data_IF_297149986235
#
_entry.id   IF_297149986235
#
_cell.length_a   1.000
_cell.length_b   1.000
_cell.length_c   1.000
_cell.angle_alpha   90.00
_cell.angle_beta   90.00
_cell.angle_gamma   90.00
#
_symmetry.space_group_name_H-M   'P 1'
#
loop_
_entity.id
_entity.type
_entity.pdbx_description
1 polymer ?
#
# COMPACT_ATOMS: atom_id res chain seq x y z
N UNK A 1 13.41 18.76 -2.88
CA UNK A 1 12.39 17.42 -3.59
C UNK A 1 12.81 16.91 -1.73
N UNK A 2 12.10 16.13 -1.10
CA UNK A 2 12.37 16.00 -0.09
C UNK A 2 12.95 13.95 -0.16
N UNK A 3 13.47 13.48 0.71
CA UNK A 3 14.03 11.82 0.34
C UNK A 3 13.95 11.48 1.88
N UNK A 4 12.58 10.72 2.04
CA UNK A 4 12.27 9.85 2.61
C UNK A 4 12.92 8.44 3.45
N UNK A 5 13.89 7.67 3.82
CA UNK A 5 13.84 6.49 4.01
C UNK A 5 12.65 5.56 5.20
N UNK A 6 13.43 4.73 4.81
CA UNK A 6 11.98 3.05 5.24
C UNK A 6 11.48 3.86 6.94
N UNK A 7 12.35 4.16 7.67
CA UNK A 7 12.74 4.43 9.05
C UNK A 7 11.79 5.88 9.28
N UNK A 8 12.16 6.67 8.59
CA UNK A 8 11.56 8.07 8.23
C UNK A 8 9.47 7.40 8.12
N UNK A 9 9.98 6.99 7.15
CA UNK A 9 8.42 6.50 6.37
C UNK A 9 7.68 5.54 7.98
N UNK A 10 8.11 4.81 8.69
CA UNK A 10 7.82 4.25 9.71
C UNK A 10 7.55 5.00 10.51
N UNK A 11 8.02 5.88 10.67
CA UNK A 11 8.05 6.96 12.11
C UNK A 11 6.48 8.01 11.37
N UNK A 12 6.56 8.43 10.25
CA UNK A 12 5.46 9.27 10.33
C UNK A 12 4.32 8.65 9.97
N UNK A 13 4.42 7.08 9.23
CA UNK A 13 3.13 6.77 8.43
C UNK A 13 1.98 5.85 9.78
N UNK A 14 0.87 6.76 9.85
CA UNK A 14 0.24 6.03 10.64
C UNK A 14 -0.73 5.29 9.94
N UNK A 15 -0.57 3.92 10.53
CA UNK A 15 -1.85 3.18 10.52
C UNK A 15 -3.11 2.95 10.09
N UNK A 16 -3.65 3.84 10.77
CA UNK A 16 -5.23 4.52 10.58
C UNK A 16 -5.47 5.67 9.53
N UNK A 17 -4.25 6.77 9.63
CA UNK A 17 -4.30 7.77 8.28
C UNK A 17 -4.05 6.62 7.20
N UNK A 18 -3.54 5.59 7.07
CA UNK A 18 -3.39 4.66 5.37
C UNK A 18 -4.36 4.27 5.37
N UNK A 19 -5.30 3.83 6.12
CA UNK A 19 -6.32 3.11 6.06
C UNK A 19 -7.55 4.30 5.15
N UNK A 20 -7.58 5.20 6.45
CA UNK A 20 -8.61 6.26 5.34
C UNK A 20 -8.08 7.28 4.56
N UNK A 21 -6.85 7.28 3.96
CA UNK A 21 -6.24 7.61 3.15
C UNK A 21 -6.67 6.04 2.04
N UNK A 22 -6.34 5.01 1.81
CA UNK A 22 -7.30 4.18 1.10
C UNK A 22 -8.21 3.96 0.53
N UNK A 23 -9.48 4.40 1.60
CA UNK A 23 -11.09 4.20 1.47
C UNK A 23 -10.96 5.27 1.05
N UNK A 24 -10.44 6.59 0.70
CA UNK A 24 -10.68 7.97 -0.08
C UNK A 24 -10.55 7.72 -1.25
N UNK A 25 -8.86 7.08 -1.25
CA UNK A 25 -8.78 6.37 -3.01
C UNK A 25 -9.62 5.42 -3.56
N UNK A 26 -10.49 4.78 -3.19
CA UNK A 26 -11.32 3.83 -3.60
C UNK A 26 -12.68 4.69 -4.01
N UNK A 27 -13.32 5.73 -2.65
CA UNK A 27 -14.53 6.31 -3.33
C UNK A 27 -13.82 7.16 -4.46
N UNK A 28 -12.98 7.99 -4.72
CA UNK A 28 -12.13 8.68 -5.82
C UNK A 28 -12.33 7.84 -6.95
N UNK A 29 -11.73 6.49 -7.05
CA UNK A 29 -11.75 5.65 -8.27
C UNK A 29 -12.96 5.48 -8.56
N UNK A 30 -14.13 4.85 -7.29
CA UNK A 30 -15.49 4.65 -7.56
C UNK A 30 -16.40 5.97 -8.59
N UNK A 31 -15.83 7.08 -8.41
CA UNK A 31 -16.63 8.09 -8.62
C UNK A 31 -15.71 8.73 -9.75
N UNK A 32 -15.16 8.06 -10.40
CA UNK A 32 -14.06 8.47 -11.45
C UNK A 32 -13.57 9.58 -10.86
N UNK A 33 -13.01 10.29 -10.20
CA UNK A 33 -12.44 10.81 -9.80
C UNK A 33 -10.88 10.80 -9.24
N UNK A 34 -10.01 9.90 -10.17
CA UNK A 34 -8.92 9.11 -9.91
C UNK A 34 -8.65 9.12 -11.54
N UNK A 35 -7.41 9.08 -11.93
CA UNK A 35 -6.51 8.76 -13.07
C UNK A 35 -5.56 7.63 -12.53
N UNK A 36 -6.18 6.29 -12.90
CA UNK A 36 -4.59 5.03 -12.55
C UNK A 36 -5.25 3.94 -13.60
N UNK A 37 -3.92 4.66 -14.39
CA UNK A 37 -3.48 3.46 -15.58
C UNK A 37 -3.15 2.12 -15.34
N UNK A 38 -3.55 1.62 -16.22
CA UNK A 38 -3.04 0.03 -16.00
C UNK A 38 -1.46 -0.53 -16.28
N UNK A 39 -1.17 -1.04 -14.57
CA UNK A 39 0.31 -0.99 -14.48
C UNK A 39 1.01 -1.65 -15.38
N UNK A 40 2.17 -1.16 -15.67
CA UNK A 40 3.59 -1.86 -16.80
C UNK A 40 4.93 -2.23 -15.94
N UNK A 41 4.82 -3.76 -16.94
CA UNK A 41 6.09 -4.11 -15.96
C UNK A 41 7.52 -4.64 -16.89
N UNK A 42 8.67 -4.82 -16.60
CA UNK A 42 9.86 -5.03 -17.39
C UNK A 42 10.12 -6.42 -16.85
N UNK A 43 9.96 -7.69 -16.83
CA UNK A 43 10.00 -8.96 -16.59
C UNK A 43 12.19 -9.17 -16.97
N UNK A 44 12.80 -9.82 -15.99
CA UNK A 44 13.67 -10.33 -16.41
C UNK A 44 14.00 -11.56 -15.69
N UNK A 45 15.02 -12.84 -16.21
CA UNK A 45 14.72 -14.08 -15.37
C UNK A 45 14.83 -14.33 -14.02
N UNK A 46 15.16 -13.33 -13.09
CA UNK A 46 15.35 -13.37 -12.04
C UNK A 46 13.68 -12.78 -10.77
N UNK A 47 13.41 -11.87 -11.70
CA UNK A 47 12.01 -11.24 -11.14
C UNK A 47 11.36 -10.20 -11.80
N UNK A 48 10.65 -8.79 -11.38
CA UNK A 48 10.29 -7.92 -11.86
C UNK A 48 10.70 -6.44 -11.44
N UNK A 49 10.60 -5.59 -12.48
CA UNK A 49 10.10 -4.47 -12.08
C UNK A 49 9.09 -3.91 -12.64
N UNK A 50 8.23 -2.91 -11.65
CA UNK A 50 6.55 -2.52 -12.16
C UNK A 50 6.65 -1.34 -11.97
N UNK A 51 5.84 -0.58 -12.82
CA UNK A 51 5.82 0.92 -12.60
C UNK A 51 4.02 0.96 -12.16
N UNK A 52 3.80 1.67 -11.66
CA UNK A 52 2.24 2.16 -10.89
C UNK A 52 1.96 3.67 -10.58
N UNK A 53 1.91 4.59 -12.00
CA UNK A 53 1.63 5.54 -11.80
C UNK A 53 0.39 5.94 -11.12
N UNK A 54 -0.08 6.90 -10.95
CA UNK A 54 -1.51 7.27 -10.43
C UNK A 54 -1.52 9.09 -9.54
N UNK A 55 -2.92 9.09 -10.08
CA UNK A 55 -3.36 10.54 -9.53
C UNK A 55 -4.78 10.65 -8.77
N UNK A 56 -5.09 11.53 -7.75
CA UNK A 56 -6.09 11.75 -7.39
C UNK A 56 -6.41 13.35 -8.16
N UNK A 57 -7.70 13.35 -8.45
CA UNK A 57 -7.98 14.84 -8.97
C UNK A 57 -8.64 15.66 -8.54
N UNK A 58 -9.20 15.64 -7.64
CA UNK A 58 -10.10 16.53 -6.41
C UNK A 58 -9.86 16.44 -5.29
N UNK A 59 -10.78 16.72 -4.08
CA UNK A 59 -10.53 16.73 -2.29
C UNK A 59 -9.21 16.79 -2.18
N UNK A 60 -8.00 15.85 -2.37
CA UNK A 60 -7.20 15.87 -2.42
C UNK A 60 -5.98 15.37 -3.05
N UNK A 61 -6.01 16.35 -3.99
CA UNK A 61 -4.94 16.40 -5.12
C UNK A 61 -3.76 15.91 -5.05
N UNK A 62 -3.56 14.42 -5.79
CA UNK A 62 -1.97 13.84 -5.65
C UNK A 62 -1.59 13.32 -6.81
N UNK A 63 -0.55 13.12 -7.18
CA UNK A 63 0.61 12.35 -8.42
C UNK A 63 1.54 12.21 -7.83
N UNK A 64 1.23 10.73 -8.03
CA UNK A 64 2.73 9.97 -8.02
C UNK A 64 2.70 8.75 -8.85
N UNK A 65 4.25 8.27 -8.75
CA UNK A 65 4.15 6.66 -8.85
C UNK A 65 5.19 5.84 -8.28
N UNK A 66 4.48 4.51 -7.60
CA UNK A 66 5.45 3.91 -7.44
C UNK A 66 6.09 2.67 -8.58
N UNK A 67 7.87 2.60 -7.88
CA UNK A 67 8.48 1.77 -8.31
C UNK A 67 8.78 0.54 -8.04
N UNK A 68 8.12 -0.49 -7.96
CA UNK A 68 8.47 -1.89 -7.03
C UNK A 68 8.81 -2.88 -7.86
N UNK A 69 10.24 -3.49 -7.31
CA UNK A 69 10.64 -4.79 -8.33
C UNK A 69 10.16 -6.04 -7.19
N UNK A 70 9.46 -7.60 -7.58
CA UNK A 70 9.83 -8.32 -7.05
C UNK A 70 10.53 -9.68 -7.48
N UNK A 71 11.08 -9.89 -6.10
CA UNK A 71 12.40 -10.94 -6.41
C UNK A 71 12.02 -11.96 -5.70
N UNK A 72 11.47 -13.41 -6.29
CA UNK A 72 11.21 -14.23 -5.29
C UNK A 72 12.24 -14.75 -4.61
N UNK A 73 13.64 -15.42 -5.63
CA UNK A 73 14.65 -16.06 -4.98
C UNK A 73 15.32 -14.79 -3.93
N UNK A 74 15.01 -13.71 -3.53
CA UNK A 74 15.35 -12.94 -2.32
C UNK A 74 15.13 -13.10 -0.91
N UNK A 75 13.79 -14.05 -1.32
CA UNK A 75 13.54 -15.42 0.34
C UNK A 75 14.95 -16.34 0.95
N UNK A 76 15.60 -16.62 -0.53
CA UNK A 76 16.98 -17.66 0.13
C UNK A 76 17.78 -16.86 0.47
N UNK A 77 18.16 -15.30 0.77
CA UNK A 77 19.32 -14.45 0.60
C UNK A 77 18.48 -13.84 2.12
N UNK A 78 17.73 -13.99 3.01
CA UNK A 78 16.42 -13.29 4.03
C UNK A 78 16.62 -12.09 3.29
N UNK A 79 16.12 -11.68 2.01
CA UNK A 79 16.08 -10.02 1.94
C UNK A 79 14.51 -9.86 1.52
N UNK A 80 13.65 -8.76 1.11
CA UNK A 80 12.43 -9.19 1.11
C UNK A 80 12.21 -8.96 -0.28
N UNK A 81 11.51 -9.79 -0.76
CA UNK A 81 11.42 -10.04 -1.93
C UNK A 81 10.63 -8.68 -2.95
N UNK A 82 9.71 -8.10 -2.04
CA UNK A 82 9.77 -6.82 -3.08
C UNK A 82 10.27 -5.73 -2.26
N UNK A 83 10.83 -5.41 -3.18
CA UNK A 83 11.41 -3.50 -2.51
C UNK A 83 11.09 -2.76 -3.57
N UNK A 84 10.51 -1.39 -3.26
CA UNK A 84 9.54 -0.42 -3.72
C UNK A 84 10.49 1.13 -3.33
N UNK A 85 9.92 1.93 -4.42
CA UNK A 85 9.88 3.27 -4.56
C UNK A 85 8.94 3.92 -4.82
N UNK A 86 8.96 5.10 -3.72
CA UNK A 86 7.29 6.12 -4.61
C UNK A 86 8.06 7.66 -4.98
N UNK A 87 7.66 8.23 -6.06
CA UNK A 87 7.68 9.40 -6.40
C UNK A 87 6.30 10.29 -6.29
N UNK A 88 6.48 11.26 -5.41
CA UNK A 88 5.49 12.28 -5.79
C UNK A 88 5.43 13.55 -6.45
N UNK A 89 4.80 14.01 -6.96
CA UNK A 89 4.67 15.03 -8.02
C UNK A 89 3.90 16.26 -7.50
N UNK A 90 4.39 17.33 -7.63
CA UNK A 90 3.37 18.79 -7.40
C UNK A 90 2.25 18.81 -8.79
N UNK A 91 1.30 19.01 -8.18
CA UNK A 91 -0.07 18.73 -9.57
C UNK A 91 -0.17 19.71 -10.06
N UNK A 92 0.50 21.17 -9.50
CA UNK A 92 0.18 22.41 -10.56
C UNK A 92 1.59 22.74 -11.90
N UNK A 93 2.77 21.80 -11.36
CA UNK A 93 3.82 22.17 -12.07
C UNK A 93 4.77 21.04 -11.94
N UNK A 94 4.05 19.72 -11.70
CA UNK A 94 5.02 18.35 -12.07
C UNK A 94 6.46 18.76 -11.22
N UNK A 95 6.59 19.68 -10.72
CA UNK A 95 7.86 19.48 -9.87
C UNK A 95 7.75 18.44 -8.80
N UNK A 96 9.19 17.45 -9.14
CA UNK A 96 9.40 16.26 -7.84
C UNK A 96 9.29 16.78 -6.39
N UNK A 97 8.42 16.48 -5.38
CA UNK A 97 8.06 16.96 -4.31
C UNK A 97 8.93 15.76 -3.48
N UNK A 98 8.68 15.02 -3.38
CA UNK A 98 9.63 13.90 -2.83
C UNK A 98 9.88 12.46 -3.37
N UNK A 99 10.86 12.04 -2.81
CA UNK A 99 11.16 10.20 -2.87
C UNK A 99 11.31 9.78 -1.37
N UNK A 100 10.64 8.27 -1.57
CA UNK A 100 10.27 7.70 -0.53
C UNK A 100 10.54 6.29 -0.79
N UNK A 101 11.01 5.43 0.64
CA UNK A 101 10.85 4.32 0.95
C UNK A 101 9.12 3.66 0.06
N UNK A 102 9.24 2.93 -0.53
CA UNK A 102 8.23 2.40 -0.85
C UNK A 102 7.52 0.79 -0.51
N UNK A 103 8.76 0.10 0.40
CA UNK A 103 8.10 -1.51 0.91
C UNK A 103 7.09 -0.94 2.03
N UNK A 104 7.75 -0.34 2.95
CA UNK A 104 7.18 -0.07 4.06
C UNK A 104 5.87 0.11 4.01
N UNK A 105 5.50 1.30 2.94
CA UNK A 105 4.63 1.74 2.30
C UNK A 105 3.66 0.71 2.26
N UNK A 106 4.04 -0.12 1.01
CA UNK A 106 3.44 -1.51 0.24
C UNK A 106 2.83 -2.21 1.32
N UNK A 107 3.54 -2.72 2.12
CA UNK A 107 2.51 -3.17 3.09
C UNK A 107 1.65 -2.84 4.10
N UNK A 108 1.75 -1.40 4.39
CA UNK A 108 0.70 -0.92 5.45
C UNK A 108 -0.37 -0.67 4.38
N UNK A 109 -0.11 -0.33 3.27
CA UNK A 109 -1.36 0.49 2.60
C UNK A 109 -2.52 -0.98 1.63
N UNK A 110 -1.34 -2.60 1.88
CA UNK A 110 -2.00 -3.49 1.02
C UNK A 110 -2.57 -4.35 2.49
N UNK A 111 -2.50 -4.30 2.97
CA UNK A 111 -3.54 -4.62 4.41
C UNK A 111 -4.09 -3.81 4.70
N UNK A 112 -4.34 -2.08 4.72
CA UNK A 112 -5.02 -1.34 5.00
C UNK A 112 -6.51 -1.26 3.28
N UNK A 113 -5.77 -1.75 2.15
CA UNK A 113 -7.35 -2.47 1.05
C UNK A 113 -7.62 -3.44 1.48
N UNK A 114 -7.48 -4.30 1.68
CA UNK A 114 -8.15 -5.60 2.10
C UNK A 114 -9.08 -5.38 3.97
N UNK A 115 -9.05 -4.67 4.32
CA UNK A 115 -9.65 -3.71 5.52
C UNK A 115 -10.41 -2.94 5.22
N UNK A 116 -10.09 -2.18 4.66
CA UNK A 116 -11.10 -1.10 4.00
C UNK A 116 -12.46 -2.13 2.89
N UNK A 117 -11.99 -2.97 2.51
CA UNK A 117 -13.30 -4.05 1.56
C UNK A 117 -14.09 -4.54 2.71
N UNK A 118 -12.97 -5.11 3.85
CA UNK A 118 -13.83 -5.77 4.51
C UNK A 118 -15.13 -5.31 5.56
N UNK A 119 -14.41 -3.90 6.37
CA UNK A 119 -15.33 -2.72 6.31
C UNK A 119 -16.46 -2.96 5.87
N UNK A 120 -16.31 -2.54 4.40
CA UNK A 120 -17.64 -2.19 3.11
C UNK A 120 -18.26 -3.66 3.17
N UNK A 121 -17.67 -4.95 2.85
CA UNK A 121 -18.71 -6.16 2.56
C UNK A 121 -19.16 -6.60 4.00
N UNK A 122 -18.50 -6.58 5.01
CA UNK A 122 -18.60 -7.27 6.17
C UNK A 122 -19.49 -6.93 7.45
N UNK A 123 -19.10 -5.64 7.66
CA UNK A 123 -19.58 -4.41 8.81
C UNK A 123 -18.49 -5.03 9.98
N UNK A 124 -19.47 -3.68 11.11
CA UNK A 124 -18.62 -4.12 12.41
C UNK A 124 -19.13 -5.29 13.35
N UNK A 125 -18.61 -6.28 13.22
CA UNK A 125 -19.02 -7.12 14.03
C UNK A 125 -18.04 -8.19 14.89
N UNK A 126 -18.19 -8.59 16.39
CA UNK A 126 -16.89 -9.51 16.41
C UNK A 126 -16.56 -10.88 15.66
N UNK A 127 -15.37 -10.73 14.70
CA UNK A 127 -15.11 -11.98 13.95
C UNK A 127 -14.00 -12.68 14.13
N UNK A 128 -13.88 -14.04 13.86
CA UNK A 128 -12.78 -14.64 13.66
C UNK A 128 -12.43 -14.10 12.28
N UNK A 129 -10.53 -13.99 12.52
CA UNK A 129 -9.75 -13.70 11.18
C UNK A 129 -9.39 -14.95 10.85
N UNK A 130 -9.17 -15.62 9.95
CA UNK A 130 -8.23 -16.57 9.68
C UNK A 130 -7.42 -15.78 8.25
N UNK A 131 -6.21 -16.36 8.47
CA UNK A 131 -4.95 -15.71 7.66
C UNK A 131 -4.41 -16.86 7.10
N UNK A 132 -4.04 -17.26 5.40
CA UNK A 132 -3.83 -18.28 5.10
C UNK A 132 -1.90 -17.41 4.38
N UNK A 133 -0.95 -17.95 5.27
CA UNK A 133 0.50 -18.02 4.46
C UNK A 133 0.74 -16.75 5.85
N UNK A 134 2.11 -17.46 6.55
CA UNK A 134 2.66 -16.67 7.82
C UNK A 134 4.20 -15.53 7.09
N UNK A 135 3.68 -15.05 6.09
CA UNK A 135 4.82 -13.97 5.18
C UNK A 135 4.56 -12.65 6.10
N UNK A 136 5.58 -11.72 5.86
CA UNK A 136 4.84 -10.09 5.75
C UNK A 136 3.94 -9.26 6.12
N UNK A 137 3.11 -9.85 4.77
CA UNK A 137 1.93 -9.24 5.26
C UNK A 137 0.45 -9.97 5.93
N UNK A 138 0.95 -11.22 6.37
CA UNK A 138 0.04 -11.52 7.52
C UNK A 138 0.27 -10.78 9.23
N UNK A 139 1.16 -10.48 9.32
CA UNK A 139 1.50 -9.41 10.07
C UNK A 139 0.67 -7.78 10.03
N UNK A 140 1.04 -7.69 8.94
CA UNK A 140 0.25 -6.03 8.61
C UNK A 140 -1.46 -6.27 8.31
N UNK A 141 -1.99 -7.19 7.86
CA UNK A 141 -3.71 -7.57 8.00
C UNK A 141 -3.75 -7.62 9.02
N UNK A 142 -3.60 -8.84 9.96
CA UNK A 142 -4.14 -8.84 11.54
C UNK A 142 -4.17 -7.34 11.80
N UNK A 143 -3.03 -6.43 11.83
CA UNK A 143 -2.87 -5.31 12.39
C UNK A 143 -4.01 -3.98 11.94
N UNK A 144 -3.97 -4.56 10.70
CA UNK A 144 -5.21 -3.20 9.59
C UNK A 144 -6.81 -4.00 10.28
N UNK A 145 -7.30 -4.99 10.50
CA UNK A 145 -8.42 -6.10 10.60
C UNK A 145 -8.10 -5.41 12.29
N UNK A 146 -7.87 -5.83 13.08
CA UNK A 146 -7.78 -5.21 14.49
C UNK A 146 -8.64 -3.61 14.66
N UNK A 147 -7.81 -2.92 13.55
CA UNK A 147 -8.60 -1.27 13.73
C UNK A 147 -10.08 -1.26 13.16
N UNK A 148 -10.42 -2.18 12.21
CA UNK A 148 -11.81 -2.29 11.47
C UNK A 148 -13.24 -2.76 12.62
N UNK A 149 -12.68 -4.04 13.09
CA UNK A 149 -13.47 -4.89 13.99
C UNK A 149 -12.69 -5.04 15.21
N UNK A 150 -13.66 -6.25 16.11
CA UNK A 150 -13.15 -6.52 17.62
C UNK A 150 -12.73 -7.98 16.88
N UNK A 151 -11.54 -8.52 16.72
CA UNK A 151 -11.28 -9.91 16.71
C UNK A 151 -11.10 -10.45 17.30
N UNK A 152 -12.40 -11.99 17.60
CA UNK A 152 -12.69 -12.75 18.60
C UNK A 152 -11.80 -13.97 18.56
N UNK A 153 -11.11 -14.08 17.60
CA UNK A 153 -9.71 -15.20 17.23
C UNK A 153 -8.94 -15.20 16.31
N UNK A 154 -7.54 -15.38 15.77
CA UNK A 154 -7.06 -15.39 15.20
C UNK A 154 -6.45 -16.73 14.70
N UNK A 155 -6.81 -17.29 12.99
CA UNK A 155 -6.31 -18.58 12.69
C UNK A 155 -5.40 -18.77 11.96
N UNK A 156 -4.34 -19.40 12.27
CA UNK A 156 -2.89 -19.30 10.68
C UNK A 156 -2.83 -20.73 10.29
#
# INVERSE_FOLDING_TARGET
MLILTEAQVAELLNASDALAAVESAFRAQAEQRAQLPMRRAVHIPKGLLGSMPGAILDGQPSLGAKLVTFFPGNAELQKHTHQALIALFDTETGAPIAMMDGRFITEIRTAAASAAATRALAGETRKTLAILGAGVQARAHIQSHARIMRLADIRL
#
